data_IF_337961145405
#
_entry.id   IF_337961145405
#
_cell.length_a   1.000
_cell.length_b   1.000
_cell.length_c   1.000
_cell.angle_alpha   90.00
_cell.angle_beta   90.00
_cell.angle_gamma   90.00
#
_symmetry.space_group_name_H-M   'P 1'
#
loop_
_entity.id
_entity.type
_entity.pdbx_description
1 polymer ?
#
# COMPACT_ATOMS: atom_id res chain seq x y z
N UNK A 1 1.41 -4.24 -13.97
CA UNK A 1 0.46 -4.92 -12.78
C UNK A 1 -0.76 -5.03 -12.41
N UNK A 2 -1.46 -3.60 -11.84
CA UNK A 2 -3.13 -4.27 -12.22
C UNK A 2 -3.62 -4.91 -13.18
N UNK A 3 -3.06 -4.79 -14.43
CA UNK A 3 -3.91 -6.03 -15.13
C UNK A 3 -3.92 -7.37 -15.04
N UNK A 4 -2.44 -7.59 -14.89
CA UNK A 4 -2.23 -9.01 -14.50
C UNK A 4 -3.10 -9.52 -12.53
N UNK A 5 -2.59 -9.06 -12.39
CA UNK A 5 -4.39 -8.81 -10.71
C UNK A 5 -5.58 -9.65 -10.94
N UNK A 6 -5.93 -8.42 -12.21
CA UNK A 6 -7.10 -8.77 -12.39
C UNK A 6 -7.15 -10.19 -13.59
N UNK A 7 -6.11 -10.32 -14.56
CA UNK A 7 -6.19 -11.76 -14.96
C UNK A 7 -6.56 -12.87 -14.08
N UNK A 8 -6.03 -12.96 -13.00
CA UNK A 8 -5.57 -14.04 -11.98
C UNK A 8 -7.12 -13.61 -11.25
N UNK A 9 -8.47 -12.99 -11.33
CA UNK A 9 -9.45 -13.01 -10.96
C UNK A 9 -9.31 -11.70 -9.27
N UNK A 10 -8.60 -11.33 -9.22
CA UNK A 10 -8.39 -10.24 -7.92
C UNK A 10 -8.66 -8.74 -8.71
N UNK A 11 -9.68 -8.05 -7.85
CA UNK A 11 -10.14 -6.62 -8.42
C UNK A 11 -9.26 -5.99 -8.07
N UNK A 12 -8.51 -4.58 -8.74
CA UNK A 12 -7.70 -4.26 -8.77
C UNK A 12 -7.74 -2.59 -9.58
N UNK A 13 -7.64 -1.95 -8.54
CA UNK A 13 -7.70 -0.45 -8.79
C UNK A 13 -6.41 0.69 -8.47
N UNK A 14 -6.00 1.22 -9.94
CA UNK A 14 -4.99 2.25 -9.34
C UNK A 14 -5.38 3.91 -9.04
N UNK A 15 -4.65 4.37 -7.98
CA UNK A 15 -5.45 6.00 -8.73
C UNK A 15 -4.15 6.09 -7.66
N UNK A 16 -3.60 7.46 -8.25
CA UNK A 16 -2.60 8.40 -8.40
C UNK A 16 -2.80 9.19 -6.80
N UNK A 17 -1.33 9.07 -6.16
CA UNK A 17 -1.78 10.01 -4.99
C UNK A 17 -1.85 11.71 -5.22
N UNK A 18 -1.65 11.97 -6.03
CA UNK A 18 -1.75 13.32 -6.40
C UNK A 18 -3.69 13.76 -6.56
N UNK A 19 -4.55 12.15 -6.66
CA UNK A 19 -6.32 12.60 -6.61
C UNK A 19 -6.87 12.47 -5.13
N UNK A 20 -5.73 12.32 -4.30
CA UNK A 20 -5.56 11.73 -2.66
C UNK A 20 -5.57 12.82 -2.17
N UNK A 21 -3.97 13.46 -2.03
CA UNK A 21 -3.58 14.17 -1.37
C UNK A 21 -1.92 12.96 -0.67
N UNK A 22 -0.89 13.73 -0.74
CA UNK A 22 0.15 13.20 0.02
C UNK A 22 0.52 13.24 1.45
N UNK A 23 -0.25 13.04 2.34
CA UNK A 23 0.00 12.94 3.93
C UNK A 23 -0.88 11.72 4.32
N UNK A 24 -0.35 11.25 5.26
CA UNK A 24 -1.03 10.74 6.36
C UNK A 24 -2.40 10.42 6.33
N UNK A 25 -3.01 11.25 6.86
CA UNK A 25 -4.37 11.11 7.03
C UNK A 25 -4.95 11.19 6.04
N UNK A 26 -4.47 11.86 4.61
CA UNK A 26 -5.43 11.80 3.67
C UNK A 26 -5.16 10.51 3.21
N UNK A 27 -4.37 9.76 3.37
CA UNK A 27 -4.26 8.40 2.73
C UNK A 27 -4.38 7.34 3.45
N UNK A 28 -4.75 7.64 5.07
CA UNK A 28 -5.47 7.38 6.10
C UNK A 28 -6.77 6.61 5.49
N UNK A 29 -7.32 8.06 5.56
CA UNK A 29 -9.06 8.34 5.36
C UNK A 29 -9.38 7.27 3.75
N UNK A 30 -8.56 8.01 3.01
CA UNK A 30 -8.92 7.15 1.81
C UNK A 30 -9.05 5.94 1.85
N UNK A 31 -8.09 5.08 2.29
CA UNK A 31 -7.91 3.49 2.45
C UNK A 31 -8.77 3.03 3.48
N UNK A 32 -9.38 3.89 4.42
CA UNK A 32 -10.29 3.74 5.84
C UNK A 32 -12.12 3.89 4.72
N UNK A 33 -12.07 5.13 3.76
CA UNK A 33 -13.27 4.82 2.57
C UNK A 33 -13.42 3.70 1.90
N UNK A 34 -12.48 3.24 1.47
CA UNK A 34 -12.55 1.74 0.67
C UNK A 34 -12.78 0.72 1.70
N UNK A 35 -12.31 0.64 2.61
CA UNK A 35 -12.67 -0.31 3.97
C UNK A 35 -13.77 -0.36 3.94
N UNK A 36 -14.93 0.88 4.21
CA UNK A 36 -15.64 0.59 4.36
C UNK A 36 -16.53 0.50 3.72
N UNK A 37 -16.92 0.23 2.53
CA UNK A 37 -17.61 0.00 1.16
C UNK A 37 -17.05 -1.52 1.70
N UNK A 38 -16.43 -2.44 1.77
CA UNK A 38 -16.84 -3.67 2.32
C UNK A 38 -15.75 -5.20 1.73
N UNK A 39 -14.64 -4.62 0.78
CA UNK A 39 -14.38 -5.48 -0.03
C UNK A 39 -12.64 -5.56 0.20
N UNK A 40 -12.09 -4.41 0.71
CA UNK A 40 -10.71 -3.78 0.72
C UNK A 40 -9.94 -5.43 1.26
N UNK A 41 -8.69 -5.79 0.67
CA UNK A 41 -8.50 -6.95 1.42
C UNK A 41 -6.76 -6.31 1.25
N UNK A 42 -6.62 -6.12 0.22
CA UNK A 42 -4.68 -5.62 -0.09
C UNK A 42 -4.71 -4.11 -0.61
N UNK A 43 -3.51 -3.29 0.23
CA UNK A 43 -3.44 -1.95 -0.29
C UNK A 43 -1.44 -2.04 -0.82
N UNK A 44 -1.80 -2.02 -1.79
CA UNK A 44 -0.33 -1.75 -2.37
C UNK A 44 0.32 -0.38 -2.91
N UNK A 45 0.77 0.17 -1.65
CA UNK A 45 2.45 1.21 -1.90
C UNK A 45 2.80 1.15 -3.15
N UNK A 46 3.34 2.34 -3.93
CA UNK A 46 3.85 2.54 -5.37
C UNK A 46 4.37 3.69 -5.00
N UNK A 47 5.98 3.98 -4.73
CA UNK A 47 6.67 4.77 -4.55
C UNK A 47 7.62 4.69 -3.35
N UNK A 48 8.20 5.30 -3.14
CA UNK A 48 9.77 5.33 -1.65
C UNK A 48 8.95 6.19 -1.33
N UNK A 49 9.16 6.36 0.46
CA UNK A 49 8.60 7.04 1.51
C UNK A 49 8.45 8.77 1.01
N UNK A 50 9.31 9.30 0.34
CA UNK A 50 9.10 11.07 -0.04
C UNK A 50 8.52 10.91 -1.20
N UNK A 51 8.11 10.26 -2.15
CA UNK A 51 7.20 9.83 -3.37
C UNK A 51 5.43 9.69 -2.45
N UNK A 52 5.20 8.41 -1.53
CA UNK A 52 4.16 8.28 -0.87
C UNK A 52 4.50 7.99 0.43
N UNK A 53 4.23 9.35 1.56
CA UNK A 53 4.07 9.42 2.56
C UNK A 53 3.84 8.42 3.40
N UNK A 54 4.62 7.80 4.40
CA UNK A 54 4.46 6.60 5.22
C UNK A 54 3.32 6.62 6.64
N UNK A 55 3.11 6.00 6.92
CA UNK A 55 2.06 6.67 8.31
C UNK A 55 3.32 6.49 9.54
N UNK A 56 2.96 6.97 10.47
CA UNK A 56 3.75 7.42 11.45
C UNK A 56 3.53 6.19 13.11
N UNK A 57 4.10 5.29 13.38
CA UNK A 57 4.28 4.33 14.37
C UNK A 57 3.96 4.97 15.78
N UNK A 58 2.63 4.23 16.25
CA UNK A 58 2.30 5.09 17.67
C UNK A 58 2.44 4.00 18.59
N UNK A 59 3.48 3.19 18.64
CA UNK A 59 3.43 1.78 19.26
C UNK A 59 5.01 1.25 19.69
N UNK A 60 5.53 1.13 20.57
CA UNK A 60 6.68 0.10 21.09
C UNK A 60 7.52 1.03 20.25
N UNK A 61 8.53 0.06 19.38
CA UNK A 61 9.54 0.48 18.78
C UNK A 61 9.59 1.04 17.59
N UNK A 62 7.98 1.19 16.91
CA UNK A 62 8.14 1.80 15.84
C UNK A 62 7.62 3.39 16.43
N UNK A 63 6.95 4.03 17.70
CA UNK A 63 6.40 5.16 17.82
C UNK A 63 7.73 6.62 17.37
N UNK A 64 6.98 7.43 16.69
CA UNK A 64 7.29 8.35 16.38
C UNK A 64 8.28 7.74 14.76
N UNK A 65 8.39 6.51 14.39
CA UNK A 65 8.92 6.25 13.23
C UNK A 65 8.20 5.55 11.89
N UNK A 66 8.57 5.98 10.65
CA UNK A 66 8.16 5.59 9.48
C UNK A 66 7.32 4.12 9.53
N UNK A 67 6.04 3.79 9.71
CA UNK A 67 5.37 2.34 9.70
C UNK A 67 4.14 2.59 8.97
N UNK A 68 4.28 2.17 7.82
CA UNK A 68 3.68 1.58 6.82
C UNK A 68 1.78 0.71 7.03
N UNK A 69 2.52 -0.40 8.01
CA UNK A 69 1.39 -1.02 9.32
C UNK A 69 0.33 -0.24 9.68
N UNK A 70 0.44 0.55 9.96
CA UNK A 70 -0.49 1.57 10.59
C UNK A 70 -1.53 2.25 10.01
N UNK A 71 -1.26 1.78 8.61
CA UNK A 71 -2.16 2.48 7.62
C UNK A 71 -3.61 0.85 7.50
N UNK A 72 -3.49 -0.51 8.01
CA UNK A 72 -4.00 -1.68 7.97
C UNK A 72 -4.49 -1.41 9.44
N UNK A 73 -4.68 -0.57 10.43
CA UNK A 73 -5.54 -0.51 11.13
C UNK A 73 -6.72 0.31 10.66
N UNK A 74 -7.92 -0.84 9.76
CA UNK A 74 -9.16 -0.06 9.89
C UNK A 74 -10.19 -0.36 10.53
N UNK A 75 -10.44 -1.54 11.27
CA UNK A 75 -11.43 -0.97 12.23
C UNK A 75 -10.76 -1.50 13.65
N UNK A 76 -12.26 -1.49 15.14
CA UNK A 76 -11.38 -1.23 16.23
C UNK A 76 -10.77 -0.64 16.85
N UNK A 77 -9.88 -0.53 17.81
CA UNK A 77 -9.44 0.33 18.71
C UNK A 77 -8.27 -0.31 19.69
N UNK A 78 -7.34 -1.27 18.60
CA UNK A 78 -6.38 -2.39 18.86
C UNK A 78 -5.23 -1.85 17.13
N UNK A 79 -4.33 -2.66 17.91
CA UNK A 79 -3.15 -2.61 16.76
C UNK A 79 -2.97 -3.80 15.60
N UNK A 80 -4.43 -5.01 15.39
CA UNK A 80 -4.15 -5.47 14.57
C UNK A 80 -4.55 -4.91 13.03
N UNK A 81 -3.76 -5.70 12.56
CA UNK A 81 -4.47 -5.09 11.09
C UNK A 81 -5.56 -6.01 10.37
N UNK A 82 -6.43 -5.21 10.01
CA UNK A 82 -7.58 -5.58 8.90
C UNK A 82 -7.44 -5.63 7.65
N UNK A 83 -6.11 -5.20 7.06
CA UNK A 83 -5.65 -5.54 5.21
C UNK A 83 -4.67 -6.42 5.20
N UNK A 84 -4.56 -6.22 4.08
CA UNK A 84 -2.80 -6.54 4.28
C UNK A 84 -2.28 -5.19 3.75
N UNK A 85 -1.12 -4.49 4.36
CA UNK A 85 -0.29 -3.89 3.20
C UNK A 85 1.18 -3.87 2.79
N UNK A 86 0.99 -3.85 1.79
CA UNK A 86 2.70 -3.57 1.19
C UNK A 86 3.32 -2.60 0.83
N UNK A 87 4.43 -2.58 0.04
CA UNK A 87 4.86 -1.23 -0.40
C UNK A 87 5.93 -1.78 -1.59
N UNK A 88 5.89 -1.17 -3.04
CA UNK A 88 7.17 -1.19 -4.20
C UNK A 88 7.93 -0.15 -4.15
N UNK A 89 8.82 0.49 -3.08
CA UNK A 89 9.96 1.30 -3.16
C UNK A 89 10.19 1.63 -4.22
N UNK A 90 10.11 2.58 -4.97
CA UNK A 90 11.27 3.32 -6.10
C UNK A 90 12.64 2.90 -5.74
N UNK A 91 13.32 2.93 -4.52
CA UNK A 91 14.44 3.85 -3.40
C UNK A 91 14.92 4.75 -4.68
N UNK A 92 14.33 6.23 -4.12
CA UNK A 92 14.56 7.49 -4.03
C UNK A 92 14.20 7.89 -5.63
N UNK A 93 12.77 7.36 -6.24
CA UNK A 93 12.48 8.01 -7.67
C UNK A 93 13.05 7.11 -8.74
N UNK A 94 13.48 6.41 -8.74
CA UNK A 94 13.93 5.42 -9.61
C UNK A 94 12.83 4.28 -9.83
N UNK A 95 12.01 4.94 -11.07
CA UNK A 95 10.88 3.45 -11.28
C UNK A 95 11.79 2.59 -11.95
N UNK A 96 12.32 2.65 -12.31
CA UNK A 96 12.91 1.08 -13.05
C UNK A 96 13.49 0.03 -11.30
N UNK A 97 13.11 0.21 -10.51
CA UNK A 97 13.38 -0.51 -9.13
C UNK A 97 11.65 -0.74 -9.41
N UNK A 98 11.00 -0.18 -9.70
CA UNK A 98 9.57 -0.46 -9.53
C UNK A 98 9.29 -1.70 -10.82
N UNK A 99 9.95 -0.98 -11.70
CA UNK A 99 9.66 -2.20 -12.79
C UNK A 99 10.28 -3.47 -12.38
N UNK A 100 11.20 -3.18 -11.80
CA UNK A 100 12.44 -5.22 -11.79
C UNK A 100 11.38 -5.59 -10.65
N UNK A 101 10.64 -5.05 -9.38
CA UNK A 101 9.91 -5.48 -8.65
C UNK A 101 8.22 -6.08 -8.77
N UNK A 102 8.14 -5.22 -9.86
CA UNK A 102 6.92 -5.99 -10.79
C UNK A 102 6.68 -7.18 -11.08
N UNK A 103 8.03 -6.94 -12.36
CA UNK A 103 8.46 -7.91 -13.15
C UNK A 103 8.61 -9.49 -12.43
N UNK A 104 9.47 -9.26 -11.49
CA UNK A 104 10.21 -10.45 -11.03
C UNK A 104 8.24 -10.91 -9.88
N UNK A 105 7.64 -10.00 -9.71
CA UNK A 105 6.45 -10.61 -8.92
C UNK A 105 5.40 -11.18 -10.16
N UNK A 106 5.30 -11.16 -11.33
CA UNK A 106 4.54 -11.57 -12.59
C UNK A 106 5.26 -12.72 -12.74
N UNK A 107 6.55 -12.81 -12.82
CA UNK A 107 7.23 -14.40 -13.21
C UNK A 107 6.92 -15.14 -12.46
N UNK A 108 7.58 -14.81 -11.35
CA UNK A 108 7.36 -15.91 -10.30
C UNK A 108 5.61 -16.35 -10.05
N UNK A 109 4.43 -15.37 -10.49
CA UNK A 109 3.29 -15.84 -10.67
C UNK A 109 3.17 -16.67 -11.16
N UNK A 110 3.75 -16.36 -12.31
CA UNK A 110 3.30 -17.34 -13.89
C UNK A 110 3.86 -18.35 -13.72
N UNK A 111 4.94 -18.62 -13.39
CA UNK A 111 6.06 -19.55 -13.77
C UNK A 111 6.87 -19.89 -12.76
N UNK A 112 6.38 -20.79 -11.88
CA UNK A 112 7.16 -20.85 -10.30
C UNK A 112 7.77 -21.18 -10.32
#
# INVERSE_FOLDING_TARGET
>A
FKEWKRMKGIETKMVPISSIGNSEPNIKAFIQDEYNVGDLVWVYLVGDGNEIVPATGTVGWAAGGDADPVYAYTAGSDYYPDIFISRFSSRSGNAINIDKQVNRSIEYEKIP
#
